data_IF_513306859134
#
_entry.id   IF_513306859134
#
_cell.length_a   1.000
_cell.length_b   1.000
_cell.length_c   1.000
_cell.angle_alpha   90.00
_cell.angle_beta   90.00
_cell.angle_gamma   90.00
#
_symmetry.space_group_name_H-M   'P 1'
#
loop_
_entity.id
_entity.type
_entity.pdbx_description
1 polymer ?
#
# COMPACT_ATOMS: atom_id res chain seq x y z
N UNK A 1 0.82 20.16 27.87
CA UNK A 1 -0.10 19.68 27.03
C UNK A 1 0.83 19.22 26.03
N UNK A 2 1.53 17.76 25.02
CA UNK A 2 1.97 17.56 24.10
C UNK A 2 1.00 17.54 23.34
N UNK A 3 1.01 18.76 22.49
CA UNK A 3 -0.32 18.40 21.03
C UNK A 3 0.56 16.47 20.41
N UNK A 4 -0.24 15.47 20.75
CA UNK A 4 -0.22 14.08 20.15
C UNK A 4 -0.18 14.87 18.23
N UNK A 5 0.72 14.01 17.93
CA UNK A 5 0.97 14.16 16.64
C UNK A 5 0.03 13.53 15.71
N UNK A 6 -0.79 14.28 15.13
CA UNK A 6 -1.61 13.52 14.26
C UNK A 6 -1.00 12.97 13.27
N UNK A 7 -1.46 11.34 13.41
CA UNK A 7 -1.07 10.26 13.37
C UNK A 7 -1.66 10.09 12.34
N UNK A 8 -1.70 10.26 10.86
CA UNK A 8 -2.13 10.24 9.47
C UNK A 8 -1.31 10.64 8.98
N UNK A 9 -1.28 9.86 7.68
CA UNK A 9 -1.07 10.70 6.26
C UNK A 9 -0.63 9.90 5.15
N UNK A 10 0.40 8.75 4.98
CA UNK A 10 0.91 8.95 4.19
C UNK A 10 0.43 7.16 3.59
N UNK A 11 -0.37 6.24 4.52
CA UNK A 11 -1.38 5.15 3.70
C UNK A 11 -2.85 6.49 3.74
N UNK A 12 -3.08 7.78 4.01
CA UNK A 12 -4.27 8.37 3.74
C UNK A 12 -3.98 9.15 2.38
N UNK A 13 -3.42 9.95 1.93
CA UNK A 13 -3.17 10.38 0.70
C UNK A 13 -3.70 9.77 -0.49
N UNK A 14 -3.18 8.42 -0.63
CA UNK A 14 -3.36 7.48 -1.91
C UNK A 14 -4.82 6.70 -1.68
N UNK A 15 -5.08 7.08 -0.50
CA UNK A 15 -6.88 6.48 -0.27
C UNK A 15 -7.41 7.19 -1.31
N UNK A 16 -8.75 5.98 -1.79
CA UNK A 16 -9.57 6.59 -2.90
C UNK A 16 -10.13 8.06 -2.65
N UNK A 17 -10.54 8.32 -1.55
CA UNK A 17 -11.27 9.51 -0.63
C UNK A 17 -10.21 10.82 -0.48
N UNK A 18 -9.14 10.61 -0.92
CA UNK A 18 -8.37 11.96 -0.79
C UNK A 18 -7.39 12.00 -2.16
N UNK A 19 -7.54 11.09 -3.41
CA UNK A 19 -7.69 11.35 -5.06
C UNK A 19 -7.65 12.56 -5.54
N UNK A 20 -8.71 12.63 -5.16
CA UNK A 20 -8.95 14.44 -5.70
C UNK A 20 -7.94 15.31 -5.19
N UNK A 21 -7.98 15.06 -3.53
CA UNK A 21 -7.41 16.47 -2.69
C UNK A 21 -5.60 16.52 -3.50
N UNK A 22 -5.12 15.67 -3.74
CA UNK A 22 -3.68 15.12 -4.30
C UNK A 22 -3.17 16.48 -4.94
N UNK A 23 -2.79 17.50 -4.84
CA UNK A 23 -2.32 18.61 -5.94
C UNK A 23 -0.75 18.62 -6.87
N UNK A 24 0.14 17.55 -6.32
CA UNK A 24 1.02 17.31 -6.66
C UNK A 24 1.67 16.18 -5.99
N UNK A 25 2.67 15.47 -6.93
CA UNK A 25 3.33 14.16 -6.56
C UNK A 25 4.67 15.14 -6.59
N UNK A 26 5.65 14.21 -5.33
CA UNK A 26 6.78 15.13 -4.48
C UNK A 26 8.39 14.16 -4.79
N UNK A 27 7.56 13.02 -4.75
CA UNK A 27 9.04 11.97 -4.62
C UNK A 27 8.23 10.49 -5.49
N UNK A 28 9.58 9.80 -5.94
CA UNK A 28 9.13 8.57 -6.95
C UNK A 28 8.51 7.59 -6.11
N UNK A 29 8.72 7.58 -5.11
CA UNK A 29 7.52 7.09 -4.20
C UNK A 29 6.03 7.32 -4.42
N UNK A 30 5.93 8.76 -4.85
CA UNK A 30 4.74 8.76 -4.64
C UNK A 30 3.32 8.71 -6.02
N UNK A 31 4.64 8.88 -6.93
CA UNK A 31 4.31 8.44 -8.26
C UNK A 31 4.20 6.74 -8.28
N UNK A 32 5.19 6.16 -7.94
CA UNK A 32 4.59 4.42 -8.04
C UNK A 32 3.31 4.04 -7.63
N UNK A 33 2.87 4.95 -6.11
CA UNK A 33 1.69 4.67 -5.60
C UNK A 33 0.70 5.13 -6.55
N UNK A 34 0.87 6.48 -7.09
CA UNK A 34 -0.21 7.12 -7.84
C UNK A 34 -0.41 6.20 -8.96
N UNK A 35 0.91 5.55 -9.92
CA UNK A 35 0.70 4.82 -11.05
C UNK A 35 -0.12 2.83 -10.17
N UNK A 36 0.28 2.63 -9.51
CA UNK A 36 -0.26 1.52 -8.88
C UNK A 36 -1.80 1.45 -8.78
N UNK A 37 -2.15 2.50 -8.14
CA UNK A 37 -3.72 3.13 -8.10
C UNK A 37 -4.33 3.45 -9.17
N UNK A 38 -3.96 4.19 -10.40
CA UNK A 38 -4.36 4.31 -11.75
C UNK A 38 -4.70 2.97 -12.45
N UNK A 39 -3.86 1.42 -12.76
CA UNK A 39 -3.75 0.51 -12.88
C UNK A 39 -4.84 -0.21 -11.99
N UNK A 40 -5.32 -0.20 -10.77
CA UNK A 40 -5.78 -0.86 -9.91
C UNK A 40 -7.47 0.12 -10.05
N UNK A 41 -7.64 1.06 -10.49
CA UNK A 41 -8.63 1.73 -10.59
C UNK A 41 -9.26 1.05 -12.13
N UNK A 42 -8.40 1.02 -13.23
CA UNK A 42 -8.97 0.36 -15.01
C UNK A 42 -10.09 -0.48 -14.94
N UNK A 43 -10.10 -1.69 -13.74
CA UNK A 43 -11.16 -3.08 -13.50
C UNK A 43 -12.30 -2.23 -13.09
N UNK A 44 -12.12 -1.28 -11.74
CA UNK A 44 -13.31 -0.45 -10.99
C UNK A 44 -14.23 0.92 -12.29
N UNK A 45 -13.48 1.02 -13.16
CA UNK A 45 -13.69 2.26 -13.68
C UNK A 45 -14.72 1.76 -15.19
N UNK A 46 -14.67 0.57 -15.65
CA UNK A 46 -15.83 -0.56 -16.41
C UNK A 46 -17.55 -0.49 -15.56
N UNK A 47 -17.20 -0.37 -14.20
CA UNK A 47 -18.33 -0.17 -13.32
C UNK A 47 -18.55 0.97 -12.85
N UNK A 48 -18.35 1.52 -12.89
CA UNK A 48 -18.84 3.37 -12.42
C UNK A 48 -17.28 4.01 -12.64
N UNK A 49 -18.31 5.19 -13.52
CA UNK A 49 -17.65 6.42 -14.12
C UNK A 49 -16.78 7.44 -13.28
N UNK A 50 -17.42 7.33 -12.28
CA UNK A 50 -16.68 8.01 -11.04
C UNK A 50 -14.50 7.80 -10.87
N UNK A 51 -14.74 6.72 -11.16
CA UNK A 51 -13.56 6.23 -11.36
C UNK A 51 -12.86 6.57 -12.37
N UNK A 52 -13.23 6.88 -13.42
CA UNK A 52 -12.26 7.52 -14.66
C UNK A 52 -12.28 9.04 -14.90
N UNK A 53 -12.74 9.98 -13.60
CA UNK A 53 -12.49 10.95 -13.26
C UNK A 53 -11.22 10.86 -12.47
N UNK A 54 -11.26 9.76 -11.36
CA UNK A 54 -10.17 9.61 -10.60
C UNK A 54 -8.81 9.36 -11.30
N UNK A 55 -9.02 8.33 -12.11
CA UNK A 55 -8.04 7.93 -13.35
C UNK A 55 -7.33 8.79 -14.17
N UNK A 56 -8.35 9.83 -14.69
CA UNK A 56 -7.74 11.47 -15.23
C UNK A 56 -6.71 11.97 -14.50
N UNK A 57 -7.54 12.29 -13.12
CA UNK A 57 -6.32 13.18 -12.53
C UNK A 57 -5.16 12.74 -12.35
N UNK A 58 -5.34 11.01 -11.61
CA UNK A 58 -3.94 10.41 -11.62
C UNK A 58 -3.12 10.61 -12.76
N UNK A 59 -3.43 10.04 -14.03
CA UNK A 59 -3.26 10.64 -15.06
C UNK A 59 -2.10 11.71 -15.07
N UNK A 60 -2.87 12.85 -14.81
CA UNK A 60 -1.90 14.52 -15.22
C UNK A 60 -1.08 14.39 -14.00
N UNK A 61 -1.30 14.01 -12.43
CA UNK A 61 -0.54 14.06 -11.66
C UNK A 61 0.92 13.62 -12.26
N UNK A 62 0.85 12.02 -12.78
CA UNK A 62 2.00 11.58 -12.77
C UNK A 62 2.79 11.92 -14.29
N UNK A 63 2.04 12.06 -15.04
CA UNK A 63 2.47 12.84 -16.49
C UNK A 63 3.22 14.46 -15.84
N UNK A 64 2.67 15.54 -14.76
CA UNK A 64 3.20 16.72 -14.31
C UNK A 64 4.62 16.22 -13.53
N UNK A 65 4.92 15.22 -13.12
CA UNK A 65 5.99 14.63 -12.55
C UNK A 65 6.74 14.25 -13.38
N UNK A 66 6.85 13.26 -14.24
CA UNK A 66 7.32 12.77 -15.21
C UNK A 66 8.23 13.63 -16.21
N UNK A 67 7.08 14.78 -16.41
CA UNK A 67 7.82 15.88 -17.41
C UNK A 67 8.41 16.75 -16.76
N UNK A 68 8.41 17.08 -15.17
CA UNK A 68 9.28 17.51 -14.21
C UNK A 68 10.91 17.05 -14.47
N UNK A 69 10.71 15.62 -13.74
CA UNK A 69 12.09 15.22 -12.87
C UNK A 69 12.79 14.22 -14.20
N UNK A 70 11.94 13.62 -15.03
CA UNK A 70 12.32 12.54 -15.85
C UNK A 70 12.36 12.99 -17.89
N UNK A 71 11.95 14.58 -18.05
CA UNK A 71 11.78 14.53 -19.64
C UNK A 71 13.38 15.09 -20.43
N UNK A 72 14.89 15.42 -19.13
CA UNK A 72 15.76 15.32 -20.07
C UNK A 72 16.24 14.45 -19.80
N UNK A 73 17.00 13.22 -20.27
CA UNK A 73 17.53 12.39 -20.14
C UNK A 73 18.96 12.44 -20.04
N UNK A 74 19.52 13.81 -20.53
CA UNK A 74 20.77 14.20 -20.32
C UNK A 74 21.09 14.83 -19.03
N UNK A 75 20.56 14.72 -17.95
CA UNK A 75 20.19 15.50 -16.47
C UNK A 75 19.65 14.40 -15.50
N UNK A 76 19.60 13.21 -15.79
CA UNK A 76 19.25 12.22 -15.32
C UNK A 76 20.29 11.52 -13.80
N UNK A 77 20.09 11.63 -13.07
CA UNK A 77 21.48 10.80 -12.21
C UNK A 77 21.16 9.69 -12.00
N UNK A 78 22.32 8.95 -11.31
CA UNK A 78 22.36 7.73 -11.15
C UNK A 78 21.84 7.22 -9.67
N UNK A 79 21.45 8.15 -9.00
CA UNK A 79 20.99 8.79 -7.47
C UNK A 79 19.60 8.64 -7.53
N UNK A 80 18.89 9.38 -8.83
CA UNK A 80 17.71 9.35 -8.69
C UNK A 80 17.36 8.22 -9.55
N UNK A 81 17.84 7.23 -10.68
CA UNK A 81 17.54 5.23 -11.06
C UNK A 81 17.56 5.02 -9.74
N UNK A 82 18.54 4.62 -8.92
CA UNK A 82 18.66 4.15 -7.97
C UNK A 82 16.68 4.99 -6.76
N UNK A 83 16.78 5.50 -6.42
CA UNK A 83 15.35 6.23 -5.93
C UNK A 83 14.29 5.63 -6.52
N UNK A 84 13.76 5.59 -7.65
CA UNK A 84 12.68 4.85 -8.49
C UNK A 84 12.66 3.34 -8.02
N UNK A 85 13.98 3.12 -8.56
CA UNK A 85 13.96 0.94 -8.60
C UNK A 85 13.54 1.22 -7.52
N UNK A 86 13.75 1.95 -6.02
CA UNK A 86 13.60 1.33 -4.79
C UNK A 86 12.25 1.43 -4.67
N UNK A 87 11.22 2.79 -5.32
CA UNK A 87 9.78 3.19 -4.91
C UNK A 87 9.11 2.04 -5.65
N UNK A 88 9.61 1.75 -6.78
CA UNK A 88 9.14 0.22 -7.60
C UNK A 88 8.61 -0.54 -6.76
N UNK A 89 10.25 -1.22 -6.19
CA UNK A 89 10.30 -2.33 -5.37
C UNK A 89 9.44 -2.54 -4.20
N UNK A 90 9.01 -1.01 -3.80
CA UNK A 90 8.46 -0.70 -2.18
C UNK A 90 6.91 -0.67 -2.77
N UNK A 91 6.54 -0.62 -3.67
CA UNK A 91 5.51 -0.66 -4.01
C UNK A 91 4.61 -1.81 -4.50
N UNK A 92 5.65 -2.69 -5.57
CA UNK A 92 5.53 -4.04 -5.41
C UNK A 92 5.46 -4.86 -5.24
N UNK A 93 5.60 -4.64 -4.11
CA UNK A 93 6.13 -5.82 -2.55
C UNK A 93 4.60 -5.37 -1.48
N UNK A 94 4.18 -3.95 -1.71
CA UNK A 94 2.90 -3.53 -1.33
C UNK A 94 1.68 -4.91 -2.26
N UNK A 95 1.92 -4.31 -3.33
CA UNK A 95 0.72 -4.67 -4.47
C UNK A 95 1.16 -6.67 -4.32
N UNK A 96 2.40 -7.45 -4.28
CA UNK A 96 2.28 -8.38 -3.99
C UNK A 96 1.25 -9.25 -2.56
N UNK A 97 1.55 -8.62 -1.72
CA UNK A 97 0.77 -8.64 -0.36
C UNK A 97 -0.27 -8.45 -0.72
N UNK A 98 -1.35 -7.29 -1.13
CA UNK A 98 -2.65 -7.19 -1.06
C UNK A 98 -3.17 -8.32 -2.28
N UNK A 99 -2.41 -8.49 -3.36
CA UNK A 99 -2.74 -9.79 -4.14
C UNK A 99 -2.92 -11.01 -3.43
N UNK A 100 -2.09 -11.20 -2.68
CA UNK A 100 -1.90 -12.84 -1.73
C UNK A 100 -3.07 -12.78 -1.02
N UNK A 101 -2.96 -11.58 -0.44
CA UNK A 101 -3.98 -11.37 0.47
C UNK A 101 -5.69 -11.64 0.23
N UNK A 102 -5.77 -11.37 -1.24
CA UNK A 102 -7.12 -11.28 -1.83
C UNK A 102 -7.38 -12.83 -2.42
N UNK A 103 -6.18 -13.58 -2.85
CA UNK A 103 -6.14 -14.91 -2.85
C UNK A 103 -6.78 -15.95 -1.91
N UNK A 104 -6.19 -15.70 -0.67
CA UNK A 104 -6.57 -16.10 0.83
C UNK A 104 -7.95 -16.21 0.86
N UNK A 105 -8.49 -14.64 1.17
CA UNK A 105 -9.60 -14.17 1.20
C UNK A 105 -10.49 -15.20 -0.06
N UNK A 106 -10.30 -15.28 -0.71
CA UNK A 106 -11.06 -15.62 -1.62
C UNK A 106 -11.15 -17.43 -1.33
N UNK A 107 -10.03 -18.03 -2.00
CA UNK A 107 -10.09 -19.22 -1.10
C UNK A 107 -11.10 -19.81 -0.16
N UNK A 108 -10.99 -19.26 1.21
CA UNK A 108 -11.95 -19.50 1.72
C UNK A 108 -12.78 -19.21 1.94
N UNK A 109 -13.32 -18.18 1.62
CA UNK A 109 -15.00 -18.02 0.88
C UNK A 109 -15.04 -19.04 0.25
N UNK A 110 -14.66 -19.59 -0.62
CA UNK A 110 -15.08 -20.83 -1.78
C UNK A 110 -15.63 -22.25 -0.91
N UNK A 111 -13.86 -22.56 -0.22
CA UNK A 111 -14.05 -23.85 0.65
C UNK A 111 -14.72 -23.28 1.90
N UNK A 112 -15.75 -22.74 2.54
CA UNK A 112 -16.42 -22.30 3.02
C UNK A 112 -18.05 -22.14 2.52
N UNK A 113 -18.09 -22.25 0.97
CA UNK A 113 -19.57 -22.04 -0.17
C UNK A 113 -20.13 -20.26 -0.04
N UNK A 114 -19.06 -19.77 0.25
CA UNK A 114 -19.50 -18.30 0.58
C UNK A 114 -18.98 -17.45 -0.84
N UNK A 115 -19.54 -16.79 -0.82
CA UNK A 115 -19.20 -15.29 -2.16
C UNK A 115 -18.63 -14.07 -1.69
N UNK A 116 -17.80 -13.38 -1.84
CA UNK A 116 -17.97 -12.14 -1.90
C UNK A 116 -19.14 -10.84 -1.52
N UNK A 117 -20.06 -11.00 -1.63
CA UNK A 117 -21.54 -10.67 -1.51
C UNK A 117 -21.94 -10.92 0.15
N UNK A 118 -21.87 -12.36 0.09
CA UNK A 118 -21.80 -12.89 1.49
C UNK A 118 -21.17 -12.20 2.79
N UNK A 119 -19.76 -11.83 1.98
CA UNK A 119 -18.91 -11.20 3.12
C UNK A 119 -19.31 -10.33 3.17
N UNK A 120 -19.54 -9.70 2.37
CA UNK A 120 -20.20 -8.01 2.52
C UNK A 120 -21.20 -8.17 3.45
N UNK A 121 -22.03 -8.83 3.67
CA UNK A 121 -23.33 -9.26 4.44
C UNK A 121 -22.31 -9.37 5.71
N UNK A 122 -22.01 -10.38 5.87
CA UNK A 122 -21.24 -10.34 7.07
C UNK A 122 -20.15 -9.59 8.17
N UNK A 123 -19.78 -8.53 6.97
CA UNK A 123 -19.24 -7.53 7.36
C UNK A 123 -19.78 -6.41 8.42
N UNK A 124 -21.16 -6.29 7.46
CA UNK A 124 -22.17 -4.90 7.84
C UNK A 124 -22.07 -4.40 6.37
N UNK A 125 -21.34 -4.29 5.23
CA UNK A 125 -21.04 -3.65 4.34
C UNK A 125 -21.77 -3.72 3.27
N UNK A 126 -21.55 -2.65 1.99
CA UNK A 126 -22.14 -2.17 0.62
C UNK A 126 -20.97 -3.76 0.14
N UNK A 127 -21.96 -4.14 -0.72
CA UNK A 127 -21.12 -4.90 -1.60
C UNK A 127 -19.82 -4.40 -2.64
N UNK A 128 -19.76 -3.22 -3.04
CA UNK A 128 -19.20 -2.13 -4.07
C UNK A 128 -17.76 -1.35 -2.98
N UNK A 129 -18.21 -1.33 -1.69
CA UNK A 129 -16.99 -1.17 -0.61
C UNK A 129 -16.27 -2.18 -0.40
N UNK A 130 -16.62 -3.53 0.03
CA UNK A 130 -16.01 -4.78 0.05
C UNK A 130 -15.22 -5.39 -1.05
N UNK A 131 -16.33 -4.67 -2.53
CA UNK A 131 -14.14 -4.60 -3.54
C UNK A 131 -13.72 -4.26 -3.58
N UNK A 132 -13.85 -2.81 -3.08
CA UNK A 132 -12.58 -1.66 -3.00
C UNK A 132 -11.48 -2.19 -1.98
N UNK A 133 -12.18 -2.85 -0.75
CA UNK A 133 -11.61 -3.60 0.16
C UNK A 133 -10.83 -4.81 -0.20
N UNK A 134 -11.38 -5.69 -1.06
CA UNK A 134 -10.84 -6.87 -1.70
C UNK A 134 -9.55 -6.58 -2.24
N UNK A 135 -9.52 -5.51 -3.19
CA UNK A 135 -8.60 -4.95 -4.60
C UNK A 135 -7.64 -3.87 -3.52
N UNK A 136 -7.74 -3.73 -2.35
CA UNK A 136 -6.53 -3.22 -1.68
C UNK A 136 -6.70 -1.65 -2.08
N UNK A 137 -7.50 -1.32 -2.19
CA UNK A 137 -7.64 0.22 -2.98
C UNK A 137 -8.56 1.14 -1.53
N UNK A 138 -9.05 0.83 -0.78
CA UNK A 138 -9.32 0.88 0.80
C UNK A 138 -8.76 -0.30 1.41
N UNK A 139 -8.21 0.43 2.72
CA UNK A 139 -7.86 -0.69 4.04
C UNK A 139 -9.08 -1.22 4.85
N UNK A 140 -8.71 -2.67 5.01
CA UNK A 140 -9.80 -3.19 6.27
C UNK A 140 -9.71 -2.53 7.38
N UNK A 141 -10.97 -2.31 8.42
CA UNK A 141 -10.56 -2.16 9.54
C UNK A 141 -10.05 -3.40 10.16
N UNK A 142 -9.59 -2.66 11.61
CA UNK A 142 -9.42 -3.94 12.27
C UNK A 142 -10.58 -4.68 12.68
N UNK A 143 -11.41 -4.02 12.81
CA UNK A 143 -13.04 -4.59 12.90
C UNK A 143 -13.27 -6.25 12.12
N UNK A 144 -12.71 -5.58 10.60
CA UNK A 144 -13.12 -6.57 9.70
C UNK A 144 -12.07 -7.45 9.09
N UNK A 145 -10.71 -7.05 9.52
CA UNK A 145 -9.54 -8.18 9.72
C UNK A 145 -9.96 -9.34 10.96
N UNK A 146 -10.72 -8.52 12.13
CA UNK A 146 -10.19 -9.57 13.27
C UNK A 146 -12.05 -10.71 13.12
N UNK A 147 -13.14 -10.05 12.02
CA UNK A 147 -13.69 -11.10 11.94
C UNK A 147 -13.34 -12.30 10.75
N UNK A 148 -12.65 -11.64 9.61
CA UNK A 148 -12.20 -12.61 8.77
C UNK A 148 -10.70 -13.94 9.34
N UNK A 149 -10.30 -13.02 10.09
CA UNK A 149 -9.21 -13.89 10.86
C UNK A 149 -10.07 -15.33 11.85
N UNK A 150 -10.96 -14.42 12.42
CA UNK A 150 -11.92 -15.70 13.26
C UNK A 150 -13.27 -16.65 12.56
N UNK A 151 -13.56 -16.21 11.38
CA UNK A 151 -14.40 -16.84 10.40
C UNK A 151 -13.81 -18.19 10.04
N UNK A 152 -12.57 -17.28 9.08
CA UNK A 152 -11.78 -18.26 8.23
C UNK A 152 -10.27 -18.84 8.65
N UNK A 153 -9.96 -18.32 9.54
CA UNK A 153 -9.08 -18.79 10.31
C UNK A 153 -7.90 -18.61 9.81
N UNK A 154 -7.60 -17.31 9.13
CA UNK A 154 -6.69 -16.88 8.12
C UNK A 154 -5.74 -16.15 8.64
N UNK A 155 -4.29 -16.61 9.70
CA UNK A 155 -3.40 -15.94 10.07
C UNK A 155 -3.29 -14.33 10.42
N UNK A 156 -3.18 -13.85 10.83
CA UNK A 156 -3.09 -12.06 10.71
C UNK A 156 -2.20 -11.75 9.99
N UNK A 157 -1.00 -12.20 10.07
CA UNK A 157 0.13 -11.91 9.08
C UNK A 157 -0.18 -12.27 7.03
N UNK A 158 -0.69 -12.93 7.20
CA UNK A 158 -1.55 -12.89 5.73
C UNK A 158 -2.58 -12.01 5.44
N UNK A 159 -3.39 -11.31 6.74
CA UNK A 159 -4.13 -10.32 6.11
C UNK A 159 -3.93 -8.94 6.70
N UNK A 160 -3.03 -8.76 7.63
CA UNK A 160 -2.08 -6.87 7.63
C UNK A 160 -0.90 -7.10 7.41
N UNK A 161 -0.12 -6.17 6.51
CA UNK A 161 0.74 -5.91 6.82
C UNK A 161 2.05 -5.79 7.75
N UNK A 162 3.05 -6.73 8.11
CA UNK A 162 3.83 -7.13 9.09
C UNK A 162 5.46 -6.48 8.84
N UNK A 163 5.31 -5.24 8.39
CA UNK A 163 6.77 -4.38 7.99
C UNK A 163 6.22 -2.70 8.56
N UNK A 164 7.35 -2.25 8.94
CA UNK A 164 7.01 -0.80 9.78
C UNK A 164 6.88 0.12 8.42
N UNK A 165 6.07 1.15 8.28
CA UNK A 165 6.16 2.29 7.62
C UNK A 165 7.68 2.75 7.63
N UNK A 166 8.14 3.23 6.75
CA UNK A 166 9.83 3.77 6.41
C UNK A 166 9.51 5.45 7.62
N UNK A 167 8.65 6.12 7.00
CA UNK A 167 8.74 7.14 8.00
C UNK A 167 7.96 6.95 9.71
N UNK A 168 7.72 5.56 9.99
CA UNK A 168 8.40 5.11 11.37
C UNK A 168 9.45 4.55 11.97
N UNK A 169 10.01 4.07 10.59
CA UNK A 169 11.25 3.62 10.94
C UNK A 169 12.98 4.73 11.07
N UNK A 170 12.23 6.03 10.55
CA UNK A 170 13.24 6.88 11.03
C UNK A 170 12.81 7.13 12.36
N UNK A 171 11.98 7.47 12.47
CA UNK A 171 11.83 8.11 13.93
C UNK A 171 12.12 6.83 15.27
N UNK A 172 12.01 5.66 15.02
CA UNK A 172 12.10 4.42 15.90
C UNK A 172 13.87 4.77 16.12
N UNK A 173 14.54 4.52 14.77
CA UNK A 173 15.82 4.16 14.50
C UNK A 173 16.74 5.61 14.93
N UNK A 174 15.89 6.97 15.15
CA UNK A 174 16.43 8.25 16.40
C UNK A 174 16.30 7.69 17.60
N UNK A 175 14.97 7.46 18.01
CA UNK A 175 14.63 7.35 19.29
C UNK A 175 15.50 5.90 20.20
N UNK A 176 15.78 4.74 19.24
CA UNK A 176 16.69 3.98 19.91
C UNK A 176 18.04 4.33 20.43
N UNK A 177 18.66 5.03 19.09
CA UNK A 177 20.14 5.61 20.03
C UNK A 177 19.96 6.46 20.40
N UNK A 178 18.93 7.43 20.88
CA UNK A 178 18.94 8.38 22.52
C UNK A 178 18.33 7.08 23.85
N UNK A 179 18.47 5.81 23.53
CA UNK A 179 17.75 5.20 24.61
C UNK A 179 19.23 4.59 25.37
N UNK A 180 20.08 4.90 25.96
CA UNK A 180 21.49 4.72 26.37
C UNK A 180 21.56 2.70 26.72
N UNK A 181 20.23 2.01 26.94
CA UNK A 181 20.57 0.83 27.07
C UNK A 181 19.74 -0.04 26.32
N UNK A 182 19.23 0.43 25.03
CA UNK A 182 18.35 -0.30 24.47
C UNK A 182 19.19 -1.53 23.83
N UNK A 183 18.31 -2.61 24.12
CA UNK A 183 18.94 -4.45 23.51
C UNK A 183 18.15 -4.56 22.23
N UNK A 184 16.98 -4.27 21.79
CA UNK A 184 16.56 -3.83 20.45
C UNK A 184 17.06 -3.04 19.87
N UNK A 185 16.92 -3.86 18.26
CA UNK A 185 17.83 -3.03 16.90
C UNK A 185 16.40 -3.90 15.92
N UNK A 186 16.47 -2.75 15.25
CA UNK A 186 15.14 -2.89 14.17
C UNK A 186 16.35 -3.76 12.53
N UNK A 187 15.30 -5.04 12.72
CA UNK A 187 16.68 -5.94 11.83
C UNK A 187 15.92 -5.24 10.21
N UNK A 188 16.22 -6.25 9.11
CA UNK A 188 15.65 -5.49 7.80
C UNK A 188 14.34 -6.17 7.63
N UNK A 189 14.32 -7.62 8.02
CA UNK A 189 12.70 -7.63 8.02
C UNK A 189 11.43 -7.09 8.90
N UNK A 190 12.13 -6.05 9.79
CA UNK A 190 10.72 -5.41 10.48
C UNK A 190 10.34 -3.87 9.48
N UNK A 191 11.10 -4.19 8.54
CA UNK A 191 11.17 -2.87 7.58
C UNK A 191 10.62 -2.96 6.24
N UNK A 192 11.15 -3.82 5.63
CA UNK A 192 10.93 -4.40 4.20
C UNK A 192 9.96 -5.53 3.85
N UNK A 193 8.85 -5.10 2.94
CA UNK A 193 7.94 -6.30 2.78
C UNK A 193 7.86 -7.37 2.44
N UNK A 194 9.37 -7.89 2.03
CA UNK A 194 9.84 -8.90 1.83
C UNK A 194 11.37 -9.16 1.24
N UNK A 195 12.28 -9.12 2.13
CA UNK A 195 13.62 -9.73 1.66
C UNK A 195 14.39 -10.95 1.13
N UNK A 196 13.08 -11.76 0.97
CA UNK A 196 13.38 -13.25 0.38
C UNK A 196 13.94 -12.92 -0.85
N UNK A 197 12.71 -12.53 -1.89
CA UNK A 197 13.44 -12.13 -3.51
C UNK A 197 15.11 -11.55 -3.40
N UNK A 198 15.09 -10.74 -3.10
CA UNK A 198 16.28 -9.73 -2.94
C UNK A 198 17.38 -10.47 -2.91
N UNK A 199 17.45 -11.16 -1.73
CA UNK A 199 18.76 -12.16 -0.97
C UNK A 199 18.84 -13.18 -1.93
N UNK A 200 17.71 -13.43 -2.83
CA UNK A 200 17.77 -14.68 -3.83
C UNK A 200 18.53 -14.26 -4.87
N UNK A 201 18.11 -13.09 -5.64
CA UNK A 201 18.50 -12.19 -6.91
C UNK A 201 19.77 -11.43 -6.87
N UNK A 202 20.86 -11.47 -5.57
CA UNK A 202 22.07 -10.80 -5.18
C UNK A 202 22.99 -11.62 -4.35
N UNK A 203 23.02 -13.36 -4.58
CA UNK A 203 23.78 -14.29 -4.20
C UNK A 203 24.38 -14.83 -5.62
N UNK A 204 25.57 -13.72 -6.18
CA UNK A 204 27.01 -14.14 -6.72
C UNK A 204 27.78 -13.56 -6.07
#
# INVERSE_FOLDING_TARGET
MVEKPKFNLIMEKFSIQNIEKISSLNSELEVEKASNLFLKLRVLAKENESYQVLRKHLSKLIKDYEDKNWSSSDNITNEQIKESDLAEQIVQAESNFYSKRKEIIRKKLKESGLNQTDLAKILGHRKGYVSELINGIRPFSKEDLIIINRLFKIELENLIPTFIKEDKVLHIRKTLKSIPKSRIRLTKKDIDLNLENYIAQHRV
#
